data_IF_491925044990
#
_entry.id   IF_491925044990
#
_cell.length_a   1.000
_cell.length_b   1.000
_cell.length_c   1.000
_cell.angle_alpha   90.00
_cell.angle_beta   90.00
_cell.angle_gamma   90.00
#
_symmetry.space_group_name_H-M   'P 1'
#
loop_
_entity.id
_entity.type
_entity.pdbx_description
1 polymer ?
#
# COMPACT_ATOMS: atom_id res chain seq x y z
N UNK A 1 -26.45 -8.88 4.51
CA UNK A 1 -26.04 -10.56 4.90
C UNK A 1 -26.85 -10.93 5.87
N UNK A 2 -27.55 -12.09 5.89
CA UNK A 2 -28.73 -12.43 7.10
C UNK A 2 -27.41 -13.57 7.27
N UNK A 3 -27.79 -13.67 8.84
CA UNK A 3 -27.07 -14.47 9.65
C UNK A 3 -27.58 -15.28 10.49
N UNK A 4 -27.69 -16.77 10.39
CA UNK A 4 -28.42 -17.29 11.35
C UNK A 4 -27.45 -17.94 12.12
N UNK A 5 -28.58 -17.63 13.60
CA UNK A 5 -27.65 -18.21 14.95
C UNK A 5 -28.36 -19.32 15.01
N UNK A 6 -27.77 -20.04 16.56
CA UNK A 6 -27.75 -21.11 17.05
C UNK A 6 -28.52 -20.87 18.33
N UNK A 7 -29.62 -21.21 18.35
CA UNK A 7 -30.30 -21.05 19.55
C UNK A 7 -30.61 -22.65 20.80
N UNK A 8 -29.48 -21.91 21.81
CA UNK A 8 -29.64 -22.62 22.99
C UNK A 8 -30.56 -22.47 24.14
N UNK A 9 -31.50 -23.42 24.56
CA UNK A 9 -32.42 -23.22 25.70
C UNK A 9 -31.88 -23.63 26.83
N UNK A 10 -31.81 -22.29 27.74
CA UNK A 10 -31.51 -21.61 28.87
C UNK A 10 -32.23 -22.29 29.97
N UNK A 11 -33.44 -23.01 29.87
CA UNK A 11 -34.14 -22.97 31.14
C UNK A 11 -35.20 -21.79 30.89
N UNK A 12 -35.87 -21.79 32.30
CA UNK A 12 -36.88 -21.13 32.78
C UNK A 12 -36.35 -19.55 33.02
N UNK A 13 -34.58 -19.67 32.81
CA UNK A 13 -34.29 -18.12 32.84
C UNK A 13 -34.29 -17.39 31.94
N UNK A 14 -34.61 -15.83 32.55
CA UNK A 14 -34.30 -14.80 31.73
C UNK A 14 -33.16 -14.29 31.39
N UNK A 15 -32.78 -14.51 30.59
CA UNK A 15 -31.20 -13.96 30.06
C UNK A 15 -31.14 -12.48 29.07
N UNK A 16 -30.21 -11.33 29.17
CA UNK A 16 -30.09 -10.60 28.23
C UNK A 16 -28.76 -10.43 27.67
N UNK A 17 -28.36 -10.96 26.97
CA UNK A 17 -26.79 -11.42 25.83
C UNK A 17 -26.89 -9.67 25.62
N UNK A 18 -25.86 -9.52 25.99
CA UNK A 18 -25.10 -8.51 25.53
C UNK A 18 -25.62 -7.30 25.26
N UNK A 19 -26.47 -6.72 26.08
CA UNK A 19 -27.08 -5.14 26.04
C UNK A 19 -26.05 -4.18 25.38
N UNK A 20 -24.82 -3.97 25.82
CA UNK A 20 -23.82 -3.33 25.69
C UNK A 20 -23.12 -3.24 24.00
N UNK A 21 -23.54 -4.81 24.18
CA UNK A 21 -23.38 -4.94 22.32
C UNK A 21 -24.36 -4.44 21.21
N UNK A 22 -25.89 -4.54 21.39
CA UNK A 22 -26.33 -4.20 21.20
C UNK A 22 -26.85 -2.99 21.18
N UNK A 23 -26.33 -2.09 21.84
CA UNK A 23 -26.03 -0.44 22.31
C UNK A 23 -24.80 -0.36 21.18
N UNK A 24 -24.49 -1.08 20.72
CA UNK A 24 -22.95 -0.42 19.95
C UNK A 24 -23.15 -0.75 18.44
N UNK A 25 -23.76 -1.63 18.29
CA UNK A 25 -23.59 -2.02 16.55
C UNK A 25 -25.39 -1.75 16.36
N UNK A 26 -25.95 -1.23 17.16
CA UNK A 26 -27.68 -0.89 16.85
C UNK A 26 -28.24 -1.49 15.63
N UNK A 27 -28.18 -3.07 15.76
CA UNK A 27 -29.05 -3.87 15.09
C UNK A 27 -30.41 -3.61 14.72
N UNK A 28 -31.12 -4.11 13.38
CA UNK A 28 -32.49 -4.60 13.43
C UNK A 28 -33.04 -5.47 13.66
N UNK A 29 -33.77 -5.91 14.79
CA UNK A 29 -34.23 -6.94 15.07
C UNK A 29 -35.55 -7.15 14.98
N UNK A 30 -36.50 -8.16 13.80
CA UNK A 30 -36.98 -8.96 13.74
C UNK A 30 -37.71 -9.86 14.10
N UNK A 31 -38.19 -10.02 15.35
CA UNK A 31 -38.30 -10.89 16.71
C UNK A 31 -39.47 -11.74 16.20
N UNK A 32 -40.40 -11.59 15.35
CA UNK A 32 -41.38 -12.42 14.06
C UNK A 32 -40.90 -13.33 13.27
N UNK A 33 -39.79 -13.14 12.94
CA UNK A 33 -38.97 -13.93 11.51
C UNK A 33 -37.70 -14.18 12.50
N UNK A 34 -37.50 -13.99 13.72
CA UNK A 34 -36.34 -14.42 14.27
C UNK A 34 -34.83 -13.76 13.28
N UNK A 35 -35.03 -12.72 12.76
CA UNK A 35 -33.80 -12.26 11.86
C UNK A 35 -33.30 -10.94 12.60
N UNK A 36 -32.06 -11.08 12.39
CA UNK A 36 -31.20 -9.53 12.58
C UNK A 36 -30.45 -9.08 11.32
N UNK A 37 -30.74 -8.45 11.43
CA UNK A 37 -30.04 -6.99 9.83
C UNK A 37 -29.46 -5.93 10.60
N UNK A 38 -28.15 -5.97 10.33
CA UNK A 38 -27.21 -5.13 10.38
C UNK A 38 -27.16 -3.73 9.01
N UNK A 39 -27.06 -2.47 9.65
CA UNK A 39 -27.00 -1.64 9.09
C UNK A 39 -25.10 -1.81 8.18
N UNK A 40 -25.42 -2.55 7.41
CA UNK A 40 -23.95 -2.28 6.82
C UNK A 40 -23.71 -0.91 5.75
N UNK A 41 -22.78 -0.30 7.11
CA UNK A 41 -22.57 0.40 5.79
C UNK A 41 -22.10 0.77 5.12
N UNK A 42 -22.63 0.93 3.92
CA UNK A 42 -22.22 1.11 2.56
C UNK A 42 -20.90 0.87 2.30
N UNK A 43 -20.01 -0.23 1.42
CA UNK A 43 -18.40 -0.15 1.35
C UNK A 43 -18.13 1.20 1.23
N UNK A 44 -17.23 1.65 1.76
CA UNK A 44 -16.80 2.72 1.33
C UNK A 44 -15.74 2.50 0.26
N UNK A 45 -15.91 2.48 -0.85
CA UNK A 45 -15.28 3.04 -1.86
C UNK A 45 -13.96 2.40 -1.68
N UNK A 46 -13.14 1.31 -0.97
CA UNK A 46 -11.80 1.62 -0.89
C UNK A 46 -11.04 1.79 -2.16
N UNK A 47 -10.55 2.89 -2.06
CA UNK A 47 -9.72 3.33 -3.39
C UNK A 47 -8.51 2.60 -3.21
N UNK A 48 -7.97 2.02 -3.91
CA UNK A 48 -6.49 1.55 -4.36
C UNK A 48 -5.38 2.34 -3.95
N UNK A 49 -4.81 2.35 -2.85
CA UNK A 49 -3.67 3.72 -2.34
C UNK A 49 -2.88 3.57 -3.66
N UNK A 50 -3.10 5.00 -4.30
CA UNK A 50 -2.38 5.40 -5.27
C UNK A 50 -1.13 5.84 -4.72
N UNK A 51 0.14 5.80 -5.54
CA UNK A 51 1.64 6.79 -5.12
C UNK A 51 0.87 8.30 -5.00
N UNK A 52 0.05 7.95 -3.94
CA UNK A 52 -0.44 9.82 -3.62
C UNK A 52 0.90 10.24 -3.13
N UNK A 53 0.93 11.61 -3.63
CA UNK A 53 1.66 12.31 -2.88
C UNK A 53 1.30 12.73 -1.87
N UNK A 54 1.98 12.90 -0.38
CA UNK A 54 1.26 12.58 0.59
C UNK A 54 0.26 14.18 1.04
N UNK A 55 -1.02 13.52 1.59
CA UNK A 55 -1.81 14.84 1.69
C UNK A 55 -1.31 16.02 2.28
N UNK A 56 -2.04 16.88 2.04
CA UNK A 56 -1.63 18.38 2.99
C UNK A 56 -2.42 18.81 3.93
N UNK A 57 -3.51 17.72 4.41
CA UNK A 57 -4.34 17.85 5.59
C UNK A 57 -4.46 16.41 6.16
N UNK A 58 -3.48 15.42 6.30
CA UNK A 58 -3.37 14.50 7.09
C UNK A 58 -4.71 13.91 8.21
N UNK A 59 -4.76 15.05 9.24
CA UNK A 59 -5.49 14.98 10.08
C UNK A 59 -7.06 14.53 10.07
N UNK A 60 -7.48 14.50 8.87
CA UNK A 60 -9.16 14.38 8.24
C UNK A 60 -9.12 13.12 8.30
N UNK A 61 -8.39 12.43 7.97
CA UNK A 61 -8.55 10.59 7.70
C UNK A 61 -7.95 9.82 8.91
N UNK A 62 -7.16 10.68 9.47
CA UNK A 62 -6.27 9.66 10.30
C UNK A 62 -7.07 9.59 11.74
N UNK A 63 -7.16 8.20 12.27
CA UNK A 63 -8.22 8.30 13.56
C UNK A 63 -7.40 8.98 14.87
N UNK A 64 -8.22 9.41 15.23
CA UNK A 64 -7.50 10.48 16.67
C UNK A 64 -6.29 9.79 17.52
N UNK A 65 -6.53 8.82 17.71
CA UNK A 65 -5.28 7.67 18.87
C UNK A 65 -3.97 7.54 17.62
N UNK A 66 -3.69 8.38 16.17
CA UNK A 66 -2.59 8.45 15.48
C UNK A 66 -2.56 10.10 15.18
N UNK A 67 -3.14 10.96 16.03
CA UNK A 67 -2.95 12.29 15.80
C UNK A 67 -1.41 12.67 16.48
N UNK A 68 -1.14 12.10 17.26
CA UNK A 68 0.05 12.23 17.97
C UNK A 68 1.70 11.96 16.58
N UNK A 69 0.88 11.34 16.04
CA UNK A 69 1.87 11.01 14.94
C UNK A 69 1.47 11.68 13.79
N UNK A 70 0.83 12.15 13.95
CA UNK A 70 -0.06 13.35 12.58
C UNK A 70 1.46 13.77 11.46
N UNK A 71 2.43 14.27 11.58
CA UNK A 71 3.54 14.70 11.26
C UNK A 71 4.43 13.61 10.30
N UNK A 72 4.22 12.06 10.98
CA UNK A 72 4.75 10.77 10.57
C UNK A 72 3.75 10.73 8.76
N UNK A 73 2.42 11.23 8.66
CA UNK A 73 1.47 10.84 7.37
C UNK A 73 1.51 12.75 6.58
N UNK A 74 2.37 13.28 7.25
CA UNK A 74 2.71 14.38 6.58
C UNK A 74 4.27 14.56 5.32
N UNK A 75 3.72 15.39 4.25
CA UNK A 75 4.31 15.78 2.83
C UNK A 75 6.07 16.03 3.35
N UNK A 76 6.57 16.52 4.67
CA UNK A 76 7.79 16.70 4.86
C UNK A 76 8.38 15.20 5.58
N UNK A 77 7.91 14.64 5.79
CA UNK A 77 8.44 13.37 6.35
C UNK A 77 8.22 12.35 5.11
N UNK A 78 7.67 11.65 4.29
CA UNK A 78 7.00 11.10 3.58
C UNK A 78 8.02 11.34 2.32
N UNK A 79 9.02 12.82 2.24
CA UNK A 79 9.33 12.39 0.84
C UNK A 79 11.14 12.81 1.73
N UNK A 80 11.46 12.83 2.40
CA UNK A 80 12.65 12.15 3.19
C UNK A 80 13.12 10.75 3.19
N UNK A 81 14.42 10.59 2.84
CA UNK A 81 14.85 9.08 3.08
C UNK A 81 15.29 8.71 4.04
N UNK A 82 15.04 7.72 4.55
CA UNK A 82 15.31 7.53 6.25
C UNK A 82 16.77 7.60 6.16
N UNK A 83 17.32 8.08 7.33
CA UNK A 83 19.10 7.98 7.35
C UNK A 83 19.69 6.27 7.18
N UNK A 84 20.61 6.40 6.74
CA UNK A 84 21.53 5.12 6.99
C UNK A 84 21.60 4.75 8.44
N UNK A 85 21.51 3.15 8.56
CA UNK A 85 21.38 2.70 9.68
C UNK A 85 22.65 2.03 9.60
N UNK A 86 22.70 0.99 11.38
CA UNK A 86 23.88 -0.09 10.87
C UNK A 86 23.91 -1.41 10.24
N UNK A 87 22.23 -1.19 9.80
CA UNK A 87 22.35 -2.38 9.15
C UNK A 87 21.50 -2.03 7.42
N UNK A 88 22.19 -1.25 6.68
CA UNK A 88 21.23 -1.09 5.22
C UNK A 88 21.06 -2.68 4.49
N UNK A 89 19.96 -2.55 3.76
CA UNK A 89 19.55 -3.47 2.88
C UNK A 89 20.73 -3.57 1.42
N UNK A 90 22.08 -4.49 1.71
CA UNK A 90 23.19 -4.50 0.75
C UNK A 90 21.97 -6.08 -0.52
N UNK A 91 22.56 -5.87 -1.94
CA UNK A 91 22.17 -6.70 -2.87
C UNK A 91 22.98 -7.24 -3.41
N UNK A 92 23.03 -8.03 -2.15
CA UNK A 92 24.69 -9.33 -2.60
C UNK A 92 24.61 -10.26 -4.27
N UNK A 93 25.44 -9.58 -5.27
CA UNK A 93 24.99 -10.94 -6.68
C UNK A 93 25.59 -12.03 -6.61
N UNK A 94 25.88 -12.53 -7.17
CA UNK A 94 26.82 -14.24 -7.19
C UNK A 94 27.74 -14.08 -8.18
N UNK A 95 27.49 -13.13 -9.56
CA UNK A 95 28.91 -12.62 -10.03
C UNK A 95 28.90 -11.42 -10.41
N UNK A 96 30.08 -10.69 -9.95
CA UNK A 96 30.48 -9.32 -10.14
C UNK A 96 30.43 -9.19 -11.99
N UNK A 97 30.14 -8.04 -12.39
CA UNK A 97 30.62 -7.15 -13.73
C UNK A 97 29.47 -6.59 -14.19
N UNK A 98 29.55 -6.32 -15.80
CA UNK A 98 28.28 -5.44 -16.46
C UNK A 98 27.36 -5.86 -16.83
N UNK A 99 25.77 -5.69 -16.57
CA UNK A 99 25.11 -6.10 -16.80
C UNK A 99 24.51 -5.43 -17.61
N UNK A 100 24.45 -5.19 -18.91
CA UNK A 100 23.95 -3.76 -19.54
C UNK A 100 22.54 -4.60 -20.20
N UNK A 101 21.60 -3.70 -20.16
CA UNK A 101 20.34 -3.62 -20.66
C UNK A 101 19.84 -2.73 -21.62
N UNK A 102 19.75 -2.74 -23.05
CA UNK A 102 19.22 -1.87 -23.52
C UNK A 102 17.59 -0.74 -23.02
N UNK A 103 17.46 0.09 -23.14
CA UNK A 103 16.17 0.86 -23.14
C UNK A 103 15.34 -0.09 -23.92
N UNK A 104 14.36 -0.41 -23.79
CA UNK A 104 13.32 -0.42 -24.49
C UNK A 104 12.60 1.05 -25.36
N UNK A 105 12.60 0.65 -26.68
CA UNK A 105 11.86 1.70 -27.35
C UNK A 105 10.62 2.45 -27.17
N UNK A 106 10.75 3.65 -26.99
CA UNK A 106 9.49 4.63 -26.53
C UNK A 106 9.16 4.97 -27.37
N UNK A 107 7.90 5.82 -27.32
CA UNK A 107 7.67 7.09 -28.31
C UNK A 107 7.98 8.02 -27.84
N UNK A 108 7.42 9.43 -28.44
CA UNK A 108 8.42 10.71 -28.12
C UNK A 108 7.75 10.76 -26.68
N UNK A 109 6.11 11.09 -26.86
CA UNK A 109 5.15 11.45 -25.69
C UNK A 109 6.00 10.83 -24.24
N UNK A 110 5.78 9.27 -24.51
CA UNK A 110 6.65 8.64 -22.93
C UNK A 110 8.43 8.85 -22.55
N UNK A 111 9.08 9.22 -23.63
CA UNK A 111 10.32 10.12 -23.41
C UNK A 111 10.22 11.00 -22.93
N UNK A 112 9.53 12.02 -22.96
CA UNK A 112 9.01 13.17 -22.30
C UNK A 112 8.23 12.77 -20.91
N UNK A 113 7.34 12.19 -20.55
CA UNK A 113 6.98 11.73 -19.55
C UNK A 113 8.39 11.40 -18.55
N UNK A 114 8.74 10.59 -19.29
CA UNK A 114 10.35 9.91 -18.60
C UNK A 114 11.49 10.36 -17.58
N UNK A 115 11.40 12.08 -18.82
CA UNK A 115 12.31 13.09 -18.41
C UNK A 115 11.13 13.78 -17.31
N UNK A 116 10.56 14.13 -17.39
CA UNK A 116 10.04 14.53 -16.30
C UNK A 116 9.71 13.41 -14.66
N UNK A 117 9.27 12.53 -14.66
CA UNK A 117 9.51 12.05 -13.78
C UNK A 117 10.96 11.56 -13.40
N UNK A 118 12.08 12.09 -13.73
CA UNK A 118 13.29 11.62 -13.57
C UNK A 118 13.74 12.98 -12.78
N UNK A 119 13.13 14.02 -13.24
CA UNK A 119 13.30 15.00 -12.61
C UNK A 119 12.72 15.42 -11.77
N UNK A 120 11.54 15.29 -11.15
CA UNK A 120 10.51 14.89 -9.87
C UNK A 120 11.57 14.28 -9.01
N UNK A 121 11.97 12.65 -9.55
CA UNK A 121 12.59 11.47 -8.20
C UNK A 121 13.81 12.69 -8.04
N UNK A 122 14.95 13.09 -8.45
CA UNK A 122 16.05 13.42 -8.66
C UNK A 122 15.88 14.94 -7.73
N UNK A 123 14.80 15.63 -7.83
CA UNK A 123 14.53 16.93 -6.91
C UNK A 123 13.91 16.43 -5.57
N UNK A 124 13.32 15.57 -5.44
CA UNK A 124 13.02 14.81 -4.18
C UNK A 124 13.54 13.67 -3.38
N UNK A 125 15.22 14.07 -4.03
CA UNK A 125 16.27 12.92 -3.63
C UNK A 125 16.26 11.55 -4.11
N UNK A 126 15.11 10.83 -4.51
CA UNK A 126 14.81 9.71 -3.73
C UNK A 126 15.90 8.40 -5.03
N UNK A 127 16.42 9.49 -5.97
CA UNK A 127 17.56 8.97 -6.96
C UNK A 127 18.93 9.54 -7.52
N UNK A 128 19.96 9.40 -7.92
CA UNK A 128 20.87 10.01 -8.28
C UNK A 128 21.22 9.77 -9.40
N UNK A 129 21.66 10.28 -10.13
CA UNK A 129 22.75 9.76 -11.64
C UNK A 129 24.20 9.16 -10.70
N UNK A 130 24.46 7.99 -11.20
CA UNK A 130 25.33 6.71 -11.13
C UNK A 130 26.60 6.30 -12.46
N UNK A 131 27.17 6.09 -12.09
CA UNK A 131 28.09 5.25 -13.11
C UNK A 131 28.47 3.76 -12.82
N UNK A 132 27.20 3.20 -12.75
CA UNK A 132 27.19 2.10 -12.26
C UNK A 132 27.51 0.91 -13.64
N UNK A 133 28.30 -0.04 -13.52
CA UNK A 133 28.74 -0.97 -14.89
C UNK A 133 27.04 -1.98 -15.31
N UNK A 134 25.92 -1.53 -14.32
CA UNK A 134 24.39 -2.07 -14.27
C UNK A 134 23.95 -1.14 -14.68
N UNK A 135 23.32 -1.38 -16.38
CA UNK A 135 21.86 -0.69 -16.40
C UNK A 135 20.85 -1.81 -16.67
N UNK A 136 19.80 -1.16 -16.54
CA UNK A 136 18.26 -2.16 -16.65
C UNK A 136 17.46 -1.21 -17.56
N UNK A 137 16.48 -1.57 -18.51
CA UNK A 137 15.49 -1.09 -18.99
C UNK A 137 14.22 -0.75 -17.75
N UNK A 138 13.60 0.19 -18.31
CA UNK A 138 12.48 0.91 -17.74
C UNK A 138 11.33 0.68 -19.01
N UNK A 139 9.89 0.53 -18.29
CA UNK A 139 8.84 0.53 -19.20
C UNK A 139 7.56 1.21 -18.93
N UNK A 140 6.21 1.91 -18.97
CA UNK A 140 5.23 2.21 -18.45
C UNK A 140 4.57 1.46 -18.49
N UNK A 141 3.68 1.03 -17.24
CA UNK A 141 2.25 0.15 -17.28
C UNK A 141 1.30 0.72 -17.00
N UNK A 142 -0.23 0.72 -17.36
CA UNK A 142 -1.08 1.43 -17.15
C UNK A 142 -1.56 1.45 -15.82
N UNK A 143 -2.10 2.14 -15.40
CA UNK A 143 -2.74 2.26 -14.14
C UNK A 143 -4.70 2.47 -14.14
N UNK A 144 -5.21 1.91 -13.28
CA UNK A 144 -7.01 1.48 -13.40
C UNK A 144 -7.28 2.95 -14.13
N UNK A 145 -6.81 4.00 -12.82
CA UNK A 145 -6.98 5.51 -12.97
C UNK A 145 -6.43 5.82 -14.24
N UNK A 146 -6.28 5.60 -15.32
CA UNK A 146 -5.35 6.29 -16.41
C UNK A 146 -4.10 6.50 -16.43
N UNK A 147 -3.53 6.63 -15.34
CA UNK A 147 -2.01 7.37 -14.91
C UNK A 147 -1.40 6.31 -15.69
N UNK A 148 0.19 6.35 -15.51
CA UNK A 148 0.88 5.61 -16.20
C UNK A 148 2.24 5.22 -14.79
N UNK A 149 2.34 4.18 -14.49
CA UNK A 149 3.65 4.09 -13.49
C UNK A 149 4.84 3.24 -14.74
N UNK A 150 6.25 4.11 -14.04
CA UNK A 150 7.21 3.88 -14.28
C UNK A 150 7.79 2.37 -13.60
N UNK A 151 7.93 1.43 -14.13
CA UNK A 151 8.79 0.01 -13.60
C UNK A 151 10.24 -0.41 -14.30
N UNK A 152 11.15 -0.57 -13.65
CA UNK A 152 12.31 -0.89 -14.08
C UNK A 152 12.07 -2.70 -14.26
N UNK A 153 12.85 -3.20 -15.04
CA UNK A 153 12.96 -4.69 -15.40
C UNK A 153 14.25 -4.81 -15.01
N UNK A 154 14.05 -5.70 -13.81
CA UNK A 154 14.53 -6.32 -12.64
C UNK A 154 15.14 -7.61 -12.83
N UNK A 155 14.52 -8.01 -13.90
CA UNK A 155 14.53 -9.54 -14.28
C UNK A 155 16.13 -10.06 -13.91
N UNK A 156 16.96 -10.15 -14.94
CA UNK A 156 18.36 -9.79 -15.14
C UNK A 156 19.08 -9.45 -13.76
N UNK A 157 18.75 -8.37 -13.13
CA UNK A 157 19.22 -8.40 -12.09
C UNK A 157 18.99 -9.68 -10.59
N UNK A 158 17.41 -9.68 -10.93
CA UNK A 158 17.54 -10.94 -9.80
C UNK A 158 17.54 -11.94 -9.92
N UNK A 159 18.24 -12.39 -11.28
CA UNK A 159 18.58 -14.13 -11.55
C UNK A 159 20.23 -13.85 -11.27
N UNK A 160 20.98 -13.18 -11.27
CA UNK A 160 22.44 -12.30 -10.71
C UNK A 160 22.03 -12.02 -9.17
N UNK A 161 20.78 -12.12 -8.21
CA UNK A 161 20.97 -11.42 -7.00
C UNK A 161 21.14 -13.35 -5.67
N UNK A 162 21.72 -12.99 -4.89
CA UNK A 162 21.63 -13.99 -3.91
C UNK A 162 20.43 -13.98 -3.37
N UNK A 163 19.50 -15.12 -3.25
CA UNK A 163 17.66 -15.06 -2.97
C UNK A 163 18.19 -14.54 -0.82
N UNK A 164 17.60 -13.80 -0.49
CA UNK A 164 17.15 -13.96 1.09
C UNK A 164 16.07 -14.59 1.19
N UNK A 165 16.15 -16.52 1.79
CA UNK A 165 15.31 -16.73 1.93
C UNK A 165 15.09 -17.05 3.04
N UNK A 166 14.84 -15.52 3.94
CA UNK A 166 14.10 -15.71 5.27
C UNK A 166 12.62 -15.76 5.29
N UNK A 167 12.23 -16.55 6.00
CA UNK A 167 10.69 -17.19 6.27
C UNK A 167 9.84 -16.02 6.29
N UNK A 168 8.93 -15.68 5.39
CA UNK A 168 7.25 -15.22 5.96
C UNK A 168 6.97 -15.60 6.64
N UNK A 169 5.98 -15.62 7.52
CA UNK A 169 4.80 -16.44 8.31
C UNK A 169 3.39 -16.34 7.45
#
# INVERSE_FOLDING_TARGET
MAYKFLVSPIGHHSAILGIKWLEQEKPEINWALCTLTFPIPTPKPAYIAQEEEADTKPLKDIPLQYHKFAKVFGKEEFNKLPPHQSYDIEIELTEEGPLNSPLYLMTNAKSVTLKQWLEDKLKAGKICPSKSPISLPVMFVPKKDGSRRLVVDYRKLNSRSKKNVYPLP
#
